data_IF_101791370164
#
_entry.id   IF_101791370164
#
_cell.length_a   1.000
_cell.length_b   1.000
_cell.length_c   1.000
_cell.angle_alpha   90.00
_cell.angle_beta   90.00
_cell.angle_gamma   90.00
#
_symmetry.space_group_name_H-M   'P 1'
#
loop_
_entity.id
_entity.type
_entity.pdbx_description
1 polymer ?
#
# COMPACT_ATOMS: atom_id res chain seq x y z
N UNK A 1 4.83 21.62 10.28
CA UNK A 1 3.73 20.85 9.25
C UNK A 1 4.70 20.11 8.37
N UNK A 2 5.00 19.07 8.10
CA UNK A 2 5.35 18.50 6.91
C UNK A 2 4.70 18.12 6.10
N UNK A 3 5.05 18.03 4.99
CA UNK A 3 4.11 17.06 4.04
C UNK A 3 3.52 16.13 3.86
N UNK A 4 4.14 14.91 4.79
CA UNK A 4 3.47 13.93 5.20
C UNK A 4 2.03 14.37 6.05
N UNK A 5 1.96 15.10 7.08
CA UNK A 5 1.51 15.68 7.89
C UNK A 5 0.20 16.44 6.89
N UNK A 6 0.43 16.71 6.05
CA UNK A 6 -0.47 17.76 4.65
C UNK A 6 -1.16 16.35 4.29
N UNK A 7 -0.81 15.42 3.88
CA UNK A 7 -1.00 14.50 3.53
C UNK A 7 -1.94 13.68 4.05
N UNK A 8 -1.33 12.80 5.28
CA UNK A 8 -2.36 12.74 6.16
C UNK A 8 -3.28 13.30 6.47
N UNK A 9 -3.50 14.64 6.72
CA UNK A 9 -4.84 15.31 6.48
C UNK A 9 -5.69 15.24 5.45
N UNK A 10 -5.20 15.32 4.50
CA UNK A 10 -5.90 15.10 3.12
C UNK A 10 -6.65 13.84 3.65
N UNK A 11 -5.85 12.60 3.75
CA UNK A 11 -6.79 11.46 3.96
C UNK A 11 -7.55 11.34 5.12
N UNK A 12 -7.02 11.67 6.06
CA UNK A 12 -7.83 11.74 7.35
C UNK A 12 -9.44 12.79 7.06
N UNK A 13 -9.67 13.95 6.29
CA UNK A 13 -10.54 14.59 5.50
C UNK A 13 -11.62 13.91 4.90
N UNK A 14 -11.16 13.35 3.97
CA UNK A 14 -11.85 12.60 2.89
C UNK A 14 -12.20 11.63 3.66
N UNK A 15 -12.03 10.56 4.81
CA UNK A 15 -12.68 9.93 5.59
C UNK A 15 -13.92 10.71 6.95
N UNK A 16 -13.32 12.23 7.06
CA UNK A 16 -14.74 12.22 7.72
C UNK A 16 -15.88 12.39 6.67
N UNK A 17 -15.27 12.98 5.47
CA UNK A 17 -16.29 13.26 4.40
C UNK A 17 -16.73 11.83 3.82
N UNK A 18 -16.52 11.10 3.84
CA UNK A 18 -17.32 9.22 3.52
C UNK A 18 -16.54 9.30 1.90
N UNK A 19 -16.03 9.98 1.57
CA UNK A 19 -15.44 9.91 0.49
C UNK A 19 -14.84 9.13 -0.38
N UNK A 20 -14.75 7.69 0.19
CA UNK A 20 -14.02 6.87 0.12
C UNK A 20 -13.21 6.38 -1.17
N UNK A 21 -13.62 6.41 -2.35
CA UNK A 21 -13.25 6.34 -3.68
C UNK A 21 -11.83 7.26 -3.75
N UNK A 22 -12.12 8.38 -3.29
CA UNK A 22 -10.99 9.61 -2.89
C UNK A 22 -9.67 9.12 -2.77
N UNK A 23 -9.94 8.80 -1.13
CA UNK A 23 -8.92 8.47 -0.50
C UNK A 23 -7.62 7.53 -1.42
N UNK A 24 -7.80 6.58 -1.81
CA UNK A 24 -6.42 5.81 -3.05
C UNK A 24 -5.39 6.55 -3.11
N UNK A 25 -6.19 8.19 -3.88
CA UNK A 25 -5.52 8.75 -4.69
C UNK A 25 -3.78 9.68 -3.67
N UNK A 26 -4.36 9.41 -2.41
CA UNK A 26 -3.10 9.79 -1.55
C UNK A 26 -2.16 9.16 -1.13
N UNK A 27 -2.76 7.79 -1.06
CA UNK A 27 -1.98 6.50 -0.34
C UNK A 27 -0.17 6.55 -1.28
N UNK A 28 -0.19 6.75 -2.13
CA UNK A 28 0.79 6.43 -2.73
C UNK A 28 1.85 7.79 -2.28
N UNK A 29 1.43 9.32 -2.65
CA UNK A 29 2.17 10.22 -2.16
C UNK A 29 2.52 10.05 -0.43
N UNK A 30 1.70 9.90 0.29
CA UNK A 30 1.91 9.63 1.83
C UNK A 30 2.96 8.66 2.28
N UNK A 31 2.79 7.69 1.58
CA UNK A 31 3.78 6.83 1.09
C UNK A 31 5.21 6.97 0.80
N UNK A 32 5.69 7.85 -0.24
CA UNK A 32 6.39 8.77 -0.99
C UNK A 32 7.31 9.57 0.41
N UNK A 33 6.16 10.06 1.01
CA UNK A 33 6.30 11.58 1.48
C UNK A 33 7.13 10.65 3.36
N UNK A 34 6.47 9.66 3.52
CA UNK A 34 7.29 9.02 4.45
C UNK A 34 8.38 7.98 4.46
N UNK A 35 8.70 7.57 3.42
CA UNK A 35 9.76 7.00 2.76
C UNK A 35 10.99 7.35 2.39
N UNK A 36 10.42 9.05 2.46
CA UNK A 36 11.55 10.48 1.63
C UNK A 36 11.71 9.44 0.64
N UNK A 37 10.89 9.09 -0.76
CA UNK A 37 11.20 8.40 -2.03
C UNK A 37 10.61 10.22 -2.52
N UNK A 38 11.32 10.88 -2.62
CA UNK A 38 10.85 12.46 -3.12
C UNK A 38 11.77 12.64 -4.68
N UNK A 39 11.03 13.58 -5.60
CA UNK A 39 12.13 14.24 -6.60
C UNK A 39 13.24 15.09 -6.06
N UNK A 40 14.09 15.91 -6.45
CA UNK A 40 14.54 17.30 -6.30
C UNK A 40 14.04 18.71 -6.29
N UNK A 41 12.91 18.39 -6.65
CA UNK A 41 11.58 19.45 -6.37
C UNK A 41 10.51 19.15 -5.05
N UNK A 42 10.77 18.06 -4.25
CA UNK A 42 9.77 17.81 -3.47
C UNK A 42 8.61 17.24 -3.47
N UNK A 43 8.41 16.52 -4.85
CA UNK A 43 7.32 15.95 -5.51
C UNK A 43 7.36 14.28 -5.07
N UNK A 44 6.50 12.86 -5.04
CA UNK A 44 6.31 12.04 -4.69
C UNK A 44 7.29 11.45 -6.14
N UNK A 45 7.93 10.26 -5.71
CA UNK A 45 9.26 9.93 -7.15
C UNK A 45 8.62 8.44 -7.24
N UNK A 46 7.73 8.28 -8.38
CA UNK A 46 7.56 6.41 -8.10
C UNK A 46 9.14 5.61 -8.82
N UNK A 47 9.87 6.40 -9.88
CA UNK A 47 11.18 6.00 -10.24
C UNK A 47 11.72 5.59 -8.69
N UNK A 48 11.72 6.47 -8.18
CA UNK A 48 13.14 6.11 -6.80
C UNK A 48 12.18 5.13 -5.90
N UNK A 49 10.70 5.28 -5.65
CA UNK A 49 10.03 4.42 -4.86
C UNK A 49 10.27 2.51 -5.22
N UNK A 50 10.57 2.65 -6.88
CA UNK A 50 10.31 1.73 -7.47
C UNK A 50 12.41 1.26 -7.13
N UNK A 51 13.33 1.66 -7.18
CA UNK A 51 14.62 1.47 -6.99
C UNK A 51 14.96 0.69 -4.94
N UNK A 52 13.78 1.63 -4.78
CA UNK A 52 14.37 1.33 -2.95
C UNK A 52 13.33 0.07 -2.53
N UNK A 53 12.45 0.10 -3.08
CA UNK A 53 10.85 -0.44 -2.21
C UNK A 53 11.29 -2.41 -2.37
N UNK A 54 11.51 -3.38 -0.88
CA UNK A 54 11.47 -4.66 -1.70
C UNK A 54 11.07 -4.84 -2.97
N UNK A 55 12.10 -5.83 -3.12
CA UNK A 55 11.63 -6.32 -4.74
C UNK A 55 11.73 -7.96 -4.66
N UNK A 56 10.71 -8.64 -5.50
CA UNK A 56 10.87 -9.99 -6.58
C UNK A 56 11.90 -10.38 -6.33
N UNK A 57 12.49 -12.08 -5.87
CA UNK A 57 13.46 -12.18 -6.36
C UNK A 57 14.27 -12.61 -7.34
N UNK A 58 12.50 -12.84 -8.40
CA UNK A 58 12.63 -13.13 -10.11
C UNK A 58 12.88 -11.75 -10.60
N UNK A 59 13.18 -10.64 -10.48
CA UNK A 59 13.47 -9.63 -10.89
C UNK A 59 14.46 -9.24 -11.21
N UNK A 60 14.79 -9.72 -12.59
CA UNK A 60 16.53 -9.28 -12.89
C UNK A 60 16.53 -7.72 -13.29
N UNK A 61 15.16 -7.74 -13.72
CA UNK A 61 15.48 -6.36 -14.65
C UNK A 61 14.90 -5.20 -14.24
N UNK A 62 15.24 -4.03 -13.32
CA UNK A 62 14.16 -2.71 -12.65
C UNK A 62 13.27 -2.15 -13.50
N UNK A 63 13.81 -1.93 -14.92
CA UNK A 63 13.38 -0.57 -15.82
C UNK A 63 11.78 -1.25 -16.37
N UNK A 64 11.64 -2.59 -16.46
CA UNK A 64 10.30 -3.24 -16.76
C UNK A 64 8.94 -3.92 -15.37
N UNK A 65 10.03 -3.69 -14.38
CA UNK A 65 9.13 -3.64 -13.07
C UNK A 65 7.55 -2.92 -12.63
N UNK A 66 7.03 -3.36 -12.23
CA UNK A 66 6.11 -2.68 -11.45
C UNK A 66 6.17 -2.36 -10.44
N UNK A 67 5.44 -1.22 -9.62
CA UNK A 67 5.28 -0.94 -8.32
C UNK A 67 4.03 -1.40 -7.50
N UNK A 68 4.25 -2.31 -6.73
CA UNK A 68 2.85 -3.35 -6.70
C UNK A 68 2.70 -2.96 -5.08
N UNK A 69 1.22 -2.55 -4.22
CA UNK A 69 0.85 -2.30 -2.89
C UNK A 69 0.86 -3.67 -2.43
N UNK A 70 1.78 -3.56 -1.14
CA UNK A 70 1.57 -5.37 -0.54
C UNK A 70 0.19 -5.59 -0.13
N UNK A 71 -0.37 -4.75 0.60
CA UNK A 71 -1.87 -4.34 0.76
C UNK A 71 -2.49 -4.12 -0.12
N UNK A 72 -3.55 -4.59 -1.14
CA UNK A 72 -4.37 -3.85 -2.18
C UNK A 72 -5.58 -2.52 -1.41
N UNK A 73 -5.04 -1.24 -1.98
CA UNK A 73 -5.59 -0.35 -2.06
C UNK A 73 -6.82 -0.09 -0.89
N UNK A 74 -8.09 -0.32 -2.19
CA UNK A 74 -9.30 -1.11 -1.89
C UNK A 74 -9.67 -1.79 -0.22
N UNK A 75 -8.61 -2.79 0.00
CA UNK A 75 -8.07 -3.96 1.26
C UNK A 75 -8.32 -2.41 2.38
N UNK A 76 -7.23 -1.94 2.25
CA UNK A 76 -6.53 -0.23 3.03
C UNK A 76 -8.00 -0.02 3.38
N UNK A 77 -8.42 0.47 2.76
CA UNK A 77 -9.64 1.52 2.68
C UNK A 77 -10.84 0.52 3.16
N UNK A 78 -11.04 -0.26 2.89
CA UNK A 78 -12.15 -1.26 3.71
C UNK A 78 -11.49 -1.48 5.30
N UNK A 79 -10.37 -1.57 5.71
CA UNK A 79 -10.23 -1.63 6.93
C UNK A 79 -10.50 -0.67 7.94
N UNK A 80 -9.99 0.79 6.90
CA UNK A 80 -10.59 2.38 8.02
C UNK A 80 -11.89 2.61 7.81
N UNK A 81 -12.47 2.02 6.55
CA UNK A 81 -14.30 1.77 6.83
C UNK A 81 -14.68 1.43 7.80
N UNK A 82 -14.00 0.38 8.33
CA UNK A 82 -14.60 -0.78 9.31
C UNK A 82 -14.22 0.06 10.61
N UNK A 83 -13.17 0.51 10.83
CA UNK A 83 -12.83 1.54 12.05
C UNK A 83 -13.82 2.66 12.14
N UNK A 84 -14.05 3.06 10.67
CA UNK A 84 -15.40 4.47 10.68
C UNK A 84 -16.40 3.84 11.39
N UNK A 85 -16.92 3.09 10.86
CA UNK A 85 -18.12 2.36 11.99
C UNK A 85 -18.28 2.22 13.00
N UNK A 86 -17.95 1.42 13.28
CA UNK A 86 -17.04 0.60 14.65
C UNK A 86 -16.74 1.95 15.54
N UNK A 87 -16.84 3.35 15.37
CA UNK A 87 -16.85 4.67 15.91
C UNK A 87 -14.33 4.86 16.72
N UNK A 88 -14.04 3.58 16.26
CA UNK A 88 -12.81 3.37 15.97
C UNK A 88 -11.74 4.42 15.74
N UNK A 89 -12.11 4.73 14.65
CA UNK A 89 -11.15 5.68 13.90
C UNK A 89 -10.88 7.26 14.52
N UNK A 90 -9.87 7.01 15.31
CA UNK A 90 -9.04 8.43 16.19
C UNK A 90 -7.78 8.20 14.80
N UNK A 91 -7.15 9.71 14.65
CA UNK A 91 -5.87 10.00 13.81
C UNK A 91 -4.76 9.29 14.20
N UNK A 92 -4.66 8.61 15.30
CA UNK A 92 -3.44 7.74 15.63
C UNK A 92 -3.85 6.35 15.16
N UNK A 93 -5.54 5.96 15.39
CA UNK A 93 -5.78 4.43 14.64
C UNK A 93 -5.49 4.46 13.03
N UNK A 94 -5.46 5.95 12.72
CA UNK A 94 -5.79 6.18 10.66
C UNK A 94 -4.38 6.02 10.53
N UNK A 95 -3.49 6.58 11.37
CA UNK A 95 -1.83 6.51 11.09
C UNK A 95 -1.20 4.95 11.30
N UNK A 96 -1.45 4.38 12.33
CA UNK A 96 -1.35 2.70 12.80
C UNK A 96 -1.73 1.72 11.59
N UNK A 97 -2.76 1.96 10.90
CA UNK A 97 -3.45 1.75 9.60
C UNK A 97 -2.34 1.78 8.29
N UNK A 98 -1.95 2.82 8.07
CA UNK A 98 -1.48 3.59 7.21
C UNK A 98 0.08 2.47 7.03
N UNK A 99 0.52 2.90 8.42
CA UNK A 99 2.21 2.76 9.05
C UNK A 99 1.95 1.04 8.87
N UNK A 100 1.15 0.41 8.93
CA UNK A 100 1.05 -1.27 9.24
C UNK A 100 0.86 -1.60 7.48
N UNK A 101 0.01 -1.31 6.82
CA UNK A 101 -0.69 -2.03 5.46
C UNK A 101 -0.34 -0.87 4.38
N UNK A 102 0.34 0.15 4.14
CA UNK A 102 0.26 0.99 3.57
C UNK A 102 2.21 0.58 3.07
N UNK A 103 2.54 -0.10 1.84
CA UNK A 103 3.41 -0.32 1.68
C UNK A 103 3.69 -0.86 0.21
N UNK A 104 4.50 -1.14 -0.34
CA UNK A 104 4.65 -1.21 -1.98
C UNK A 104 6.08 -2.69 -1.87
N UNK A 105 6.08 -3.25 -3.16
CA UNK A 105 6.92 -3.99 -3.99
C UNK A 105 6.82 -3.93 -5.36
N UNK A 106 8.52 -4.18 -5.41
CA UNK A 106 8.61 -4.26 -6.99
C UNK A 106 8.67 -5.38 -7.36
N UNK A 107 7.75 -5.67 -8.28
CA UNK A 107 7.74 -6.89 -8.83
C UNK A 107 7.35 -6.79 -10.33
N UNK A 108 7.37 -8.29 -10.91
CA UNK A 108 7.94 -8.70 -12.48
C UNK A 108 6.04 -8.18 -13.06
N UNK A 109 5.99 -7.91 -14.53
CA UNK A 109 4.80 -7.39 -14.97
C UNK A 109 3.98 -9.61 -14.98
N UNK A 110 5.06 -10.48 -15.38
CA UNK A 110 4.36 -11.76 -14.94
C UNK A 110 3.34 -11.72 -13.72
N UNK A 111 4.37 -11.82 -12.86
CA UNK A 111 3.83 -12.01 -11.19
C UNK A 111 2.57 -10.96 -10.98
N UNK A 112 2.70 -9.93 -11.47
CA UNK A 112 1.31 -8.92 -11.57
C UNK A 112 0.32 -9.46 -12.20
N UNK A 113 0.59 -10.17 -13.44
CA UNK A 113 -1.01 -11.00 -14.33
C UNK A 113 -1.11 -12.06 -13.34
N UNK A 114 -0.28 -12.95 -12.75
CA UNK A 114 -0.56 -14.00 -11.71
C UNK A 114 -1.25 -13.72 -10.94
N UNK A 115 -1.07 -12.39 -9.85
CA UNK A 115 -2.21 -12.02 -9.10
C UNK A 115 -3.40 -11.61 -9.63
N UNK A 116 -3.58 -11.15 -11.04
CA UNK A 116 -4.61 -10.52 -11.40
C UNK A 116 -5.59 -12.49 -11.53
N UNK A 117 -4.96 -13.20 -11.97
CA UNK A 117 -5.83 -14.01 -12.57
C UNK A 117 -6.07 -15.31 -11.44
N UNK A 118 -4.92 -15.06 -10.19
CA UNK A 118 -5.55 -15.49 -9.20
C UNK A 118 -6.51 -14.71 -8.10
N UNK A 119 -7.49 -13.77 -8.74
CA UNK A 119 -8.21 -12.70 -7.99
C UNK A 119 -7.27 -11.76 -7.21
N UNK A 120 -6.45 -11.84 -6.97
CA UNK A 120 -5.70 -11.54 -5.73
C UNK A 120 -4.86 -10.04 -5.98
N UNK A 121 -5.18 -9.46 -7.21
CA UNK A 121 -5.00 -8.20 -7.42
C UNK A 121 -5.56 -7.16 -6.60
N UNK A 122 -6.83 -6.93 -6.32
CA UNK A 122 -7.30 -5.89 -5.43
C UNK A 122 -8.00 -6.55 -4.26
N UNK A 123 -7.67 -8.51 -3.56
CA UNK A 123 -8.12 -8.76 -2.76
C UNK A 123 -7.15 -9.12 -1.65
N UNK A 124 -7.33 -9.57 -1.06
CA UNK A 124 -6.16 -10.50 -0.32
C UNK A 124 -7.03 -11.96 0.02
N UNK A 125 -6.04 -12.97 0.37
CA UNK A 125 -6.51 -14.14 0.53
C UNK A 125 -7.36 -14.43 1.99
N UNK A 126 -8.82 -15.13 2.01
CA UNK A 126 -9.62 -15.31 2.61
C UNK A 126 -9.09 -15.16 4.02
N UNK A 127 -7.99 -15.80 4.72
CA UNK A 127 -7.76 -15.94 5.70
C UNK A 127 -7.02 -14.93 6.40
N UNK A 128 -6.68 -14.07 5.36
CA UNK A 128 -5.80 -13.34 6.11
C UNK A 128 -6.91 -11.44 6.66
N UNK A 129 -8.31 -11.79 6.22
CA UNK A 129 -9.74 -11.18 6.80
C UNK A 129 -9.72 -11.55 8.13
N UNK A 130 -9.61 -12.90 8.95
CA UNK A 130 -9.66 -13.53 9.98
C UNK A 130 -8.43 -13.17 10.82
N UNK A 131 -7.31 -13.34 10.61
CA UNK A 131 -5.71 -13.32 11.10
C UNK A 131 -5.60 -11.82 11.73
N UNK A 132 -5.43 -11.38 12.96
CA UNK A 132 -5.47 -10.24 13.79
C UNK A 132 -4.04 -9.69 13.00
N UNK A 133 -3.11 -11.09 12.89
CA UNK A 133 -1.65 -10.54 12.38
C UNK A 133 -1.56 -9.41 10.82
N UNK A 134 -2.25 -9.79 10.08
CA UNK A 134 -2.76 -9.58 8.62
C UNK A 134 -1.28 -9.16 8.25
N UNK A 135 -0.89 -10.47 7.77
CA UNK A 135 0.71 -10.39 6.60
C UNK A 135 0.16 -10.23 5.85
N UNK A 136 0.82 -8.68 5.62
CA UNK A 136 1.16 -7.88 4.38
C UNK A 136 1.46 -8.64 2.62
N UNK A 137 2.21 -9.56 3.29
CA UNK A 137 2.79 -10.39 1.94
C UNK A 137 2.44 -11.64 1.61
N UNK A 138 0.85 -11.93 2.21
CA UNK A 138 0.29 -13.14 2.35
C UNK A 138 -0.02 -13.91 0.63
N UNK A 139 -0.50 -12.76 0.05
CA UNK A 139 -1.14 -12.95 -1.51
C UNK A 139 0.03 -12.97 -2.39
N UNK A 140 1.17 -12.73 -2.19
CA UNK A 140 2.76 -13.21 -2.84
C UNK A 140 2.83 -14.35 -2.50
N UNK A 141 3.09 -15.04 -1.29
CA UNK A 141 3.22 -16.31 -0.48
C UNK A 141 2.61 -17.23 -1.30
N UNK A 142 1.13 -16.35 -1.31
CA UNK A 142 0.27 -17.66 -1.88
C UNK A 142 0.64 -18.09 -3.83
N UNK A 143 0.86 -17.41 -4.49
CA UNK A 143 1.64 -17.38 -5.34
C UNK A 143 3.05 -17.67 -5.50
N UNK A 144 3.70 -17.84 -4.30
CA UNK A 144 5.55 -18.37 -4.29
C UNK A 144 5.87 -17.20 -5.03
N UNK A 145 5.61 -15.58 -4.87
CA UNK A 145 6.27 -14.47 -5.19
C UNK A 145 7.09 -14.41 -3.67
N UNK A 146 8.42 -14.66 -3.73
CA UNK A 146 9.84 -14.13 -3.03
C UNK A 146 10.03 -13.22 -2.90
N UNK A 147 9.48 -11.88 -2.21
CA UNK A 147 9.93 -10.90 -1.87
C UNK A 147 10.77 -10.72 -1.26
N UNK A 148 11.83 -9.85 -1.74
CA UNK A 148 13.29 -9.84 -0.95
C UNK A 148 12.93 -8.58 -0.49
N UNK A 149 13.20 -8.31 1.06
CA UNK A 149 13.51 -7.43 2.28
C UNK A 149 14.42 -7.10 2.59
N UNK A 150 15.27 -5.98 1.97
CA UNK A 150 16.94 -5.71 2.50
C UNK A 150 16.91 -4.91 3.39
#
# INVERSE_FOLDING_TARGET
MTDLDIEFEHIFLEVKAERWHSIERFYFSYFCFRESYLTKKGKPDWELARQHCPRSRSLTIIKHAELEPLVPHEVITGEIKRYWRDGLLTPRALRRILDSLLDYATITKAEKNALKQAGLLNAMPACWYANQAKNVNLRFETLNICIAFQ
#
